data_IF_773744364459
#
_entry.id   IF_773744364459
#
_cell.length_a   1.000
_cell.length_b   1.000
_cell.length_c   1.000
_cell.angle_alpha   90.00
_cell.angle_beta   90.00
_cell.angle_gamma   90.00
#
_symmetry.space_group_name_H-M   'P 1'
#
loop_
_entity.id
_entity.type
_entity.pdbx_description
1 polymer ?
#
# COMPACT_ATOMS: atom_id res chain seq x y z
N UNK A 1 -15.36 -13.02 18.58
CA UNK A 1 -15.00 -11.67 18.75
C UNK A 1 -15.29 -10.41 17.38
N UNK A 2 -14.97 -9.01 17.25
CA UNK A 2 -15.45 -8.39 16.53
C UNK A 2 -14.49 -7.67 15.76
N UNK A 3 -14.31 -7.33 14.74
CA UNK A 3 -13.36 -6.76 13.45
C UNK A 3 -14.01 -5.59 12.47
N UNK A 4 -13.55 -4.65 12.29
CA UNK A 4 -13.65 -3.62 11.85
C UNK A 4 -13.22 -3.31 10.46
N UNK A 5 -13.27 -2.90 9.66
CA UNK A 5 -13.01 -2.96 8.21
C UNK A 5 -13.12 -1.51 7.52
N UNK A 6 -12.23 -0.25 8.14
CA UNK A 6 -12.71 0.90 7.48
C UNK A 6 -11.73 1.40 5.89
N UNK A 7 -13.41 1.20 5.50
CA UNK A 7 -12.99 0.58 3.67
C UNK A 7 -13.92 2.12 2.93
N UNK A 8 -13.12 2.08 1.60
CA UNK A 8 -13.46 2.57 0.48
C UNK A 8 -15.27 1.99 0.58
N UNK A 9 -15.93 2.79 -0.06
CA UNK A 9 -17.59 2.47 -0.53
C UNK A 9 -17.61 0.86 -1.00
N UNK A 10 -17.97 -0.16 -0.54
CA UNK A 10 -18.08 -1.29 -0.69
C UNK A 10 -18.39 -1.69 -1.91
N UNK A 11 -19.34 -0.99 -3.00
CA UNK A 11 -19.94 -0.77 -4.00
C UNK A 11 -18.94 -0.77 -5.21
N UNK A 12 -17.23 0.01 -4.86
CA UNK A 12 -16.85 0.43 -5.41
C UNK A 12 -15.76 -0.72 -5.74
N UNK A 13 -15.70 -1.44 -4.72
CA UNK A 13 -15.10 -2.78 -4.86
C UNK A 13 -14.59 -3.38 -5.54
N UNK A 14 -13.68 -4.39 -6.43
CA UNK A 14 -13.52 -5.66 -7.52
C UNK A 14 -13.41 -6.66 -6.16
N UNK A 15 -15.04 -6.82 -6.07
CA UNK A 15 -15.08 -8.25 -5.64
C UNK A 15 -13.94 -9.79 -5.47
N UNK A 16 -13.59 -9.78 -6.71
CA UNK A 16 -12.59 -11.01 -7.19
C UNK A 16 -11.48 -10.49 -7.12
N UNK A 17 -10.92 -9.13 -6.71
CA UNK A 17 -9.18 -8.73 -6.27
C UNK A 17 -8.94 -7.49 -5.31
N UNK A 18 -10.40 -7.16 -4.31
CA UNK A 18 -9.92 -6.60 -3.22
C UNK A 18 -9.46 -7.39 -2.40
N UNK A 19 -8.22 -7.02 -1.56
CA UNK A 19 -7.45 -7.45 -0.73
C UNK A 19 -8.13 -7.51 0.17
N UNK A 20 -8.91 -6.25 0.92
CA UNK A 20 -10.02 -5.85 1.94
C UNK A 20 -11.01 -6.87 2.10
N UNK A 21 -11.65 -7.34 1.12
CA UNK A 21 -12.64 -8.08 0.83
C UNK A 21 -12.68 -9.59 1.08
N UNK A 22 -11.11 -9.94 0.67
CA UNK A 22 -10.54 -11.35 0.69
C UNK A 22 -10.05 -11.47 1.81
N UNK A 23 -9.34 -10.60 2.61
CA UNK A 23 -9.42 -10.52 4.17
C UNK A 23 -10.49 -10.59 5.04
N UNK A 24 -11.81 -10.11 4.85
CA UNK A 24 -13.04 -9.95 5.76
C UNK A 24 -13.69 -11.82 5.28
N UNK A 25 -13.65 -12.01 3.88
CA UNK A 25 -14.32 -13.53 3.87
C UNK A 25 -13.13 -14.48 4.52
N UNK A 26 -11.96 -13.93 4.92
CA UNK A 26 -11.15 -15.25 5.51
C UNK A 26 -11.76 -15.29 7.11
N UNK A 27 -11.89 -13.92 7.09
CA UNK A 27 -12.38 -13.54 8.63
C UNK A 27 -13.77 -14.45 8.82
N UNK A 28 -14.24 -14.60 8.17
CA UNK A 28 -15.96 -15.04 8.07
C UNK A 28 -15.87 -16.42 7.68
N UNK A 29 -14.68 -17.19 6.82
CA UNK A 29 -14.23 -18.92 6.90
C UNK A 29 -13.84 -19.13 8.85
N UNK A 30 -13.99 -18.36 9.25
CA UNK A 30 -13.19 -18.64 10.75
C UNK A 30 -14.33 -18.60 11.89
N UNK A 31 -15.11 -18.08 11.34
CA UNK A 31 -16.78 -17.98 11.89
C UNK A 31 -16.43 -16.47 12.97
N UNK A 32 -15.48 -15.75 12.72
CA UNK A 32 -15.21 -14.13 13.03
C UNK A 32 -16.41 -12.88 12.55
N UNK A 33 -16.83 -12.36 13.49
CA UNK A 33 -17.92 -11.24 13.12
C UNK A 33 -16.77 -10.14 13.02
N UNK A 34 -17.75 -9.95 11.42
CA UNK A 34 -16.72 -9.03 10.53
C UNK A 34 -17.69 -7.87 10.32
N UNK A 35 -17.42 -6.69 10.46
CA UNK A 35 -17.89 -5.21 10.20
C UNK A 35 -16.98 -4.45 9.39
N UNK A 36 -17.67 -3.54 8.22
CA UNK A 36 -17.50 -2.51 7.53
C UNK A 36 -17.62 -1.31 7.74
N UNK A 37 -16.89 -0.30 7.95
CA UNK A 37 -17.59 1.56 7.58
C UNK A 37 -16.84 1.60 7.01
N UNK A 38 -17.27 3.52 6.15
CA UNK A 38 -16.88 3.97 5.21
C UNK A 38 -16.25 5.08 6.02
N UNK A 39 -14.80 6.05 5.60
CA UNK A 39 -14.52 7.01 6.41
C UNK A 39 -15.66 7.95 7.15
N UNK A 40 -16.52 8.65 5.85
CA UNK A 40 -17.38 8.90 6.27
C UNK A 40 -18.57 9.06 7.34
N UNK A 41 -18.60 7.36 7.96
CA UNK A 41 -19.34 6.68 9.16
C UNK A 41 -18.64 6.95 10.37
N UNK A 42 -17.78 7.36 10.42
CA UNK A 42 -16.16 7.74 11.76
C UNK A 42 -16.34 8.97 12.19
N UNK A 43 -17.04 8.75 13.70
CA UNK A 43 -17.59 10.27 13.81
C UNK A 43 -16.84 10.27 15.64
N UNK A 44 -16.67 11.32 16.29
CA UNK A 44 -16.08 11.42 17.36
C UNK A 44 -17.44 12.23 18.23
N UNK A 45 -17.53 11.45 19.14
CA UNK A 45 -19.09 12.31 20.11
C UNK A 45 -18.38 13.11 20.74
N UNK A 46 -19.30 14.22 21.66
CA UNK A 46 -18.79 15.27 22.39
C UNK A 46 -17.96 14.52 24.02
N UNK A 47 -18.89 13.30 23.90
CA UNK A 47 -18.00 12.56 24.78
C UNK A 47 -16.64 11.83 25.07
N UNK A 48 -16.13 12.13 23.91
CA UNK A 48 -14.69 12.07 23.66
C UNK A 48 -14.80 10.06 22.96
N UNK A 49 -15.82 9.72 22.75
CA UNK A 49 -16.20 8.55 22.47
C UNK A 49 -16.23 8.65 20.59
N UNK A 50 -15.24 7.60 20.49
CA UNK A 50 -15.14 7.20 18.80
C UNK A 50 -16.49 6.45 18.34
N UNK A 51 -16.87 6.67 17.91
CA UNK A 51 -18.53 5.44 17.10
C UNK A 51 -18.30 5.82 15.45
N UNK A 52 -18.60 4.46 14.87
CA UNK A 52 -18.85 4.27 13.12
C UNK A 52 -19.96 3.95 13.26
N UNK A 53 -20.49 3.91 11.85
CA UNK A 53 -21.91 3.62 11.44
C UNK A 53 -21.14 2.40 10.74
N UNK A 54 -21.86 1.06 11.05
CA UNK A 54 -21.05 0.32 10.41
C UNK A 54 -22.02 -0.73 9.65
N UNK A 55 -21.65 -2.14 9.08
CA UNK A 55 -22.75 -3.17 8.47
C UNK A 55 -22.12 -4.13 8.95
N UNK A 56 -22.32 -5.25 9.15
CA UNK A 56 -22.27 -6.61 9.79
C UNK A 56 -22.36 -7.53 8.26
N UNK A 57 -20.98 -8.02 8.00
CA UNK A 57 -20.78 -8.47 6.85
C UNK A 57 -21.83 -10.51 7.42
N UNK A 58 -22.46 -10.46 6.23
CA UNK A 58 -23.47 -12.07 6.21
C UNK A 58 -22.53 -13.05 5.33
N UNK A 59 -22.15 -12.57 4.46
CA UNK A 59 -21.60 -13.37 2.94
C UNK A 59 -20.46 -12.24 1.77
N UNK A 60 -19.62 -12.70 1.55
CA UNK A 60 -18.87 -12.16 0.65
C UNK A 60 -18.82 -13.32 -0.95
N UNK A 61 -19.91 -13.01 -1.85
CA UNK A 61 -19.24 -14.02 -2.81
C UNK A 61 -19.14 -13.31 -4.11
N UNK A 62 -20.46 -13.29 -5.11
CA UNK A 62 -20.31 -12.38 -5.91
C UNK A 62 -20.59 -11.16 -5.91
N UNK A 63 -21.43 -10.88 -4.73
CA UNK A 63 -21.49 -9.39 -4.11
C UNK A 63 -21.28 -9.54 -2.77
N UNK A 64 -21.10 -8.42 -1.58
CA UNK A 64 -21.18 -8.71 -0.43
C UNK A 64 -23.10 -8.67 0.30
N UNK A 65 -22.75 -9.55 1.21
CA UNK A 65 -24.37 -8.96 1.89
C UNK A 65 -24.21 -9.05 3.34
N UNK A 66 -24.96 -8.02 3.63
CA UNK A 66 -24.62 -7.68 4.97
C UNK A 66 -25.80 -6.95 5.66
N UNK A 67 -25.86 -6.95 6.86
CA UNK A 67 -27.27 -6.02 7.34
C UNK A 67 -27.23 -4.78 7.26
N UNK A 68 -28.40 -4.41 7.83
CA UNK A 68 -28.77 -2.68 7.88
C UNK A 68 -27.64 -2.05 9.16
N UNK A 69 -27.47 -0.73 8.75
CA UNK A 69 -26.37 0.18 8.99
C UNK A 69 -26.65 0.08 10.75
N UNK A 70 -26.01 0.16 11.62
CA UNK A 70 -26.09 0.51 13.05
C UNK A 70 -24.88 0.99 13.54
N UNK A 71 -25.15 2.13 14.98
CA UNK A 71 -24.03 2.70 15.06
C UNK A 71 -23.89 2.18 16.31
N UNK A 72 -22.16 1.79 16.12
CA UNK A 72 -21.56 1.43 17.43
C UNK A 72 -20.16 1.90 17.70
N UNK A 73 -19.97 2.08 19.11
CA UNK A 73 -18.77 2.42 19.50
C UNK A 73 -17.34 1.42 19.16
N UNK A 74 -16.63 2.28 18.59
CA UNK A 74 -14.68 1.35 18.34
C UNK A 74 -14.37 0.89 18.89
N UNK A 75 -15.29 0.60 20.68
CA UNK A 75 -14.38 -0.55 21.52
C UNK A 75 -15.26 -1.58 21.52
N UNK A 76 -16.25 -1.81 20.44
CA UNK A 76 -16.66 -3.02 20.27
C UNK A 76 -15.78 -4.10 19.67
N UNK A 77 -15.20 -3.22 19.27
CA UNK A 77 -14.20 -4.29 17.81
C UNK A 77 -12.95 -4.59 18.41
N UNK A 78 -11.92 -5.53 18.88
CA UNK A 78 -10.61 -6.20 19.10
C UNK A 78 -9.91 -5.19 18.28
N UNK A 79 -10.33 -5.70 16.93
CA UNK A 79 -9.22 -5.01 16.09
C UNK A 79 -9.80 -4.42 14.50
N UNK A 80 -9.42 -3.25 14.20
CA UNK A 80 -9.43 -2.63 13.52
C UNK A 80 -9.09 -2.13 12.42
N UNK A 81 -9.13 -2.23 11.04
CA UNK A 81 -8.15 -2.94 9.77
C UNK A 81 -8.81 -0.96 9.18
N UNK A 82 -7.50 -0.51 9.01
CA UNK A 82 -7.04 1.12 8.07
C UNK A 82 -7.42 0.40 6.70
N UNK A 83 -7.99 0.33 5.82
CA UNK A 83 -7.74 -0.05 4.48
C UNK A 83 -8.82 0.76 3.52
N UNK A 84 -8.77 1.83 3.69
CA UNK A 84 -8.93 3.16 2.60
C UNK A 84 -7.45 3.57 1.92
N UNK A 85 -7.80 3.26 0.49
CA UNK A 85 -6.96 3.45 -0.48
C UNK A 85 -6.40 4.85 -0.94
N UNK A 86 -5.58 5.28 -1.51
CA UNK A 86 -4.95 5.97 -1.91
C UNK A 86 -5.94 7.20 -2.48
N UNK A 87 -5.50 8.33 -2.56
CA UNK A 87 -4.63 9.39 -2.40
C UNK A 87 -4.41 9.73 -0.72
N UNK A 88 -3.68 9.61 0.14
CA UNK A 88 -3.47 10.04 1.29
C UNK A 88 -3.77 12.16 0.71
N UNK A 89 -5.26 12.32 1.20
CA UNK A 89 -5.80 13.66 1.30
C UNK A 89 -5.97 14.29 2.57
N UNK A 90 -6.65 15.33 2.83
CA UNK A 90 -7.50 16.15 3.87
C UNK A 90 -8.23 15.22 4.42
N UNK A 91 -9.07 14.37 3.81
CA UNK A 91 -10.00 13.23 4.19
C UNK A 91 -9.53 12.27 4.93
N UNK A 92 -8.17 11.53 4.28
CA UNK A 92 -7.48 10.46 5.11
C UNK A 92 -6.94 11.60 6.29
N UNK A 93 -6.05 11.93 6.08
CA UNK A 93 -5.71 12.93 7.05
C UNK A 93 -6.42 13.38 7.90
N UNK A 94 -7.59 13.64 8.17
CA UNK A 94 -8.65 13.90 9.68
C UNK A 94 -8.73 12.37 9.79
N UNK A 95 -9.27 11.60 8.93
CA UNK A 95 -9.41 9.95 9.09
C UNK A 95 -8.05 9.92 10.39
N UNK A 96 -7.15 9.75 10.34
CA UNK A 96 -5.53 9.92 11.14
C UNK A 96 -5.86 10.37 12.42
N UNK A 97 -6.10 11.33 12.13
CA UNK A 97 -6.44 12.50 13.61
C UNK A 97 -7.48 11.88 14.38
N UNK A 98 -8.47 11.48 13.84
CA UNK A 98 -9.73 11.06 15.03
C UNK A 98 -9.56 9.31 14.84
N UNK A 99 -8.88 8.98 14.58
CA UNK A 99 -8.71 7.07 14.88
C UNK A 99 -7.61 6.65 15.94
N UNK A 100 -6.51 7.87 15.94
CA UNK A 100 -5.24 8.48 16.64
C UNK A 100 -5.94 8.12 18.38
N UNK A 101 -7.12 9.26 18.24
CA UNK A 101 -7.93 9.17 19.56
C UNK A 101 -8.40 7.84 20.03
N UNK A 102 -8.50 6.84 19.26
CA UNK A 102 -9.11 5.22 20.21
C UNK A 102 -8.15 4.68 20.80
N UNK A 103 -7.75 4.03 22.04
CA UNK A 103 -7.09 3.53 22.04
C UNK A 103 -6.99 2.00 22.89
N UNK A 104 -8.75 1.62 22.77
CA UNK A 104 -9.11 0.05 23.40
C UNK A 104 -8.71 -0.52 22.25
N UNK A 105 -8.61 -0.38 20.43
CA UNK A 105 -8.51 -1.69 20.07
C UNK A 105 -7.53 -1.37 19.50
N UNK A 106 -6.43 -2.78 18.63
CA UNK A 106 -5.59 -2.63 17.91
C UNK A 106 -6.16 -2.01 16.40
N UNK A 107 -5.39 -1.18 16.17
CA UNK A 107 -5.29 -0.39 14.97
C UNK A 107 -4.44 -0.93 13.52
N UNK A 108 -4.47 -1.42 12.81
CA UNK A 108 -3.83 -1.83 11.22
C UNK A 108 -3.90 -1.28 10.14
N UNK A 109 -3.09 -0.42 9.81
CA UNK A 109 -2.06 -0.10 10.57
C UNK A 109 -2.15 1.40 11.49
N UNK A 110 -0.99 1.63 12.48
CA UNK A 110 -0.77 2.63 13.37
C UNK A 110 -1.86 4.32 12.04
N UNK A 111 -2.84 4.83 12.61
CA UNK A 111 -3.08 6.21 12.33
C UNK A 111 -1.67 6.85 11.99
N UNK A 112 -0.97 7.44 12.91
CA UNK A 112 0.23 7.90 13.16
C UNK A 112 1.32 7.37 12.37
N UNK A 113 1.43 6.21 11.98
CA UNK A 113 2.79 5.65 11.09
C UNK A 113 1.90 5.51 9.64
N UNK A 114 0.79 5.59 9.13
CA UNK A 114 0.13 5.44 8.13
C UNK A 114 0.26 7.11 7.26
N UNK A 115 0.31 8.05 8.47
CA UNK A 115 0.21 9.57 8.58
C UNK A 115 1.64 10.04 8.65
N UNK A 116 2.63 9.86 9.27
CA UNK A 116 4.17 10.20 8.99
C UNK A 116 4.99 9.09 7.79
N UNK A 117 4.45 8.13 7.44
CA UNK A 117 5.46 7.40 6.22
C UNK A 117 4.63 7.28 5.03
N UNK A 118 5.23 8.46 3.99
CA UNK A 118 5.05 8.41 2.58
C UNK A 118 5.35 7.17 1.80
N UNK A 119 4.95 6.39 1.43
CA UNK A 119 4.88 5.21 0.91
C UNK A 119 6.16 5.22 -0.12
N UNK A 120 6.73 6.43 -0.58
CA UNK A 120 7.54 6.47 -1.85
C UNK A 120 8.83 7.00 -0.69
N UNK A 121 8.64 8.01 0.14
CA UNK A 121 9.54 8.58 0.86
C UNK A 121 10.04 7.69 1.80
N UNK A 122 9.52 6.54 2.16
CA UNK A 122 9.90 5.96 3.71
C UNK A 122 11.06 5.28 3.39
N UNK A 123 11.05 4.96 1.76
CA UNK A 123 12.38 4.33 1.22
C UNK A 123 13.64 5.01 1.78
N UNK A 124 13.78 6.32 1.53
CA UNK A 124 14.82 6.88 1.81
C UNK A 124 15.85 6.57 3.39
N UNK A 125 14.99 6.10 4.28
CA UNK A 125 15.55 5.48 5.90
C UNK A 125 16.39 4.58 5.59
N UNK A 126 16.56 3.58 3.93
CA UNK A 126 16.99 2.43 3.90
C UNK A 126 18.13 2.92 2.56
N UNK A 127 18.91 3.75 2.15
CA UNK A 127 19.49 4.34 1.44
C UNK A 127 20.67 3.20 1.03
N UNK A 128 20.99 2.27 1.46
CA UNK A 128 21.73 1.17 1.11
C UNK A 128 20.86 -0.28 0.33
N UNK A 129 19.82 0.02 0.43
CA UNK A 129 18.83 -0.78 -0.01
C UNK A 129 17.51 -0.23 -1.72
N UNK A 130 18.28 1.02 -1.75
CA UNK A 130 17.52 2.06 -2.76
C UNK A 130 18.56 1.67 -3.79
N UNK A 131 17.84 2.54 -5.05
CA UNK A 131 18.54 2.60 -6.39
C UNK A 131 19.21 4.24 -5.98
N UNK A 132 19.80 4.49 -6.73
CA UNK A 132 20.77 6.55 -6.51
C UNK A 132 19.32 6.69 -6.47
N UNK A 133 18.76 7.90 -5.52
CA UNK A 133 17.64 8.43 -5.92
C UNK A 133 17.58 10.06 -5.51
N UNK A 134 16.97 10.88 -5.88
CA UNK A 134 16.38 12.39 -5.54
C UNK A 134 15.26 12.60 -5.18
N UNK A 135 15.14 13.57 -4.38
CA UNK A 135 14.00 13.92 -4.41
C UNK A 135 14.19 15.79 -4.73
N UNK A 136 13.32 16.23 -5.47
CA UNK A 136 13.77 17.90 -5.86
C UNK A 136 12.77 18.02 -6.94
N UNK A 137 12.49 19.87 -6.31
CA UNK A 137 11.40 20.48 -6.96
C UNK A 137 12.82 21.39 -8.49
N UNK A 138 14.25 21.04 -8.05
CA UNK A 138 14.83 22.16 -9.50
C UNK A 138 15.07 21.07 -10.34
N UNK A 139 14.65 22.44 -11.69
CA UNK A 139 14.50 21.93 -12.69
C UNK A 139 16.10 21.37 -13.13
N UNK A 140 17.41 21.97 -12.69
CA UNK A 140 18.55 21.91 -12.98
C UNK A 140 19.24 20.64 -12.16
N UNK A 141 19.01 20.43 -10.53
CA UNK A 141 19.06 19.73 -10.12
C UNK A 141 18.85 17.99 -10.78
N UNK A 142 17.82 18.10 -11.19
CA UNK A 142 16.66 17.04 -11.94
C UNK A 142 17.98 17.13 -13.02
N UNK A 143 18.03 17.57 -14.32
CA UNK A 143 18.87 17.26 -15.44
C UNK A 143 20.02 16.88 -15.09
N UNK A 144 20.87 17.56 -13.83
CA UNK A 144 22.09 16.94 -13.71
C UNK A 144 22.42 15.39 -12.88
N UNK A 145 20.96 14.81 -12.84
CA UNK A 145 20.80 13.88 -12.33
C UNK A 145 20.93 12.84 -13.32
N UNK A 146 19.81 13.33 -14.47
CA UNK A 146 19.22 12.89 -15.21
C UNK A 146 21.06 12.35 -16.37
N UNK A 147 21.40 13.71 -16.60
CA UNK A 147 22.73 13.69 -17.39
C UNK A 147 24.25 12.59 -16.48
N UNK A 148 23.67 12.49 -15.46
CA UNK A 148 24.84 11.37 -14.21
C UNK A 148 24.24 9.99 -14.52
N UNK A 149 22.84 9.53 -14.68
CA UNK A 149 22.74 8.47 -14.36
C UNK A 149 22.20 8.08 -15.57
N UNK A 150 21.97 8.56 -17.02
CA UNK A 150 22.28 8.42 -18.47
C UNK A 150 20.00 7.82 -18.88
N UNK A 151 19.72 7.47 -18.07
CA UNK A 151 17.92 6.86 -17.36
C UNK A 151 17.66 7.16 -16.45
N UNK A 152 16.40 7.42 -15.80
CA UNK A 152 16.04 8.12 -15.08
C UNK A 152 14.55 7.63 -15.26
N UNK A 153 14.00 7.21 -13.78
CA UNK A 153 12.36 7.49 -13.76
C UNK A 153 11.66 8.15 -12.85
N UNK A 154 10.75 8.89 -13.30
CA UNK A 154 10.47 10.36 -12.47
C UNK A 154 9.25 9.56 -11.52
N UNK A 155 8.55 10.03 -10.78
CA UNK A 155 7.34 9.58 -9.86
C UNK A 155 6.97 10.94 -9.44
N UNK A 156 5.45 10.91 -9.49
CA UNK A 156 4.99 11.59 -8.04
C UNK A 156 4.78 11.62 -6.71
N UNK A 157 5.47 12.27 -5.94
CA UNK A 157 5.22 11.23 -4.33
C UNK A 157 3.96 10.78 -3.94
N UNK A 158 3.02 11.80 -4.43
CA UNK A 158 1.43 11.38 -3.76
C UNK A 158 0.70 10.48 -4.45
N UNK A 159 1.22 9.95 -5.39
CA UNK A 159 0.33 9.34 -6.59
C UNK A 159 0.99 8.04 -6.55
N UNK A 160 -0.39 7.10 -6.82
CA UNK A 160 -0.47 5.60 -6.58
C UNK A 160 -0.91 4.95 -8.17
N UNK A 161 -0.68 3.52 -7.98
CA UNK A 161 -0.97 2.46 -9.03
C UNK A 161 0.11 2.87 -10.40
N UNK A 162 0.88 3.54 -10.42
CA UNK A 162 1.74 3.71 -11.76
C UNK A 162 1.86 4.80 -12.63
N UNK A 163 0.52 6.06 -11.89
CA UNK A 163 0.26 7.43 -12.27
C UNK A 163 1.20 8.33 -12.24
N UNK A 164 1.54 9.07 -13.35
CA UNK A 164 2.25 9.76 -13.75
C UNK A 164 3.66 9.61 -13.48
N UNK A 165 4.40 8.24 -13.83
CA UNK A 165 5.26 7.82 -14.33
C UNK A 165 6.09 8.12 -15.71
N UNK A 166 7.42 8.85 -15.49
CA UNK A 166 7.85 9.39 -17.09
C UNK A 166 9.55 8.27 -16.51
N UNK A 167 9.85 7.37 -17.87
CA UNK A 167 11.26 7.22 -17.87
C UNK A 167 11.91 8.56 -18.91
N UNK A 168 13.06 9.39 -18.23
CA UNK A 168 13.64 10.02 -19.09
C UNK A 168 14.74 9.67 -19.52
N UNK A 169 15.95 10.26 -19.79
CA UNK A 169 16.78 9.77 -21.39
C UNK A 169 17.50 11.32 -21.42
N UNK A 170 18.69 11.71 -21.30
CA UNK A 170 19.91 12.81 -22.04
C UNK A 170 19.28 13.31 -22.84
N UNK A 171 18.65 14.56 -23.75
CA UNK A 171 17.95 14.62 -25.13
C UNK A 171 16.90 14.66 -25.29
N UNK A 172 15.98 13.90 -24.23
CA UNK A 172 14.15 13.91 -24.38
C UNK A 172 13.87 14.99 -24.86
N UNK A 173 13.17 14.76 -26.26
CA UNK A 173 12.57 15.92 -26.42
C UNK A 173 11.07 16.66 -25.49
N UNK A 174 11.04 16.00 -24.93
CA UNK A 174 9.91 16.63 -23.70
C UNK A 174 10.19 16.70 -22.16
N UNK A 175 12.03 16.88 -22.32
CA UNK A 175 12.19 16.83 -20.75
C UNK A 175 11.63 17.90 -19.92
N UNK A 176 11.58 19.12 -21.10
CA UNK A 176 11.54 20.23 -20.12
C UNK A 176 9.54 20.51 -19.89
N UNK A 177 8.70 20.34 -20.58
CA UNK A 177 7.36 20.00 -20.35
C UNK A 177 7.44 18.92 -19.47
N UNK A 178 7.68 17.93 -19.23
CA UNK A 178 7.48 16.94 -18.65
C UNK A 178 7.71 17.55 -17.23
N UNK A 179 9.32 18.13 -16.85
CA UNK A 179 9.87 18.34 -15.64
C UNK A 179 8.58 19.83 -15.50
N UNK A 180 8.50 20.73 -15.99
CA UNK A 180 7.26 21.55 -15.69
C UNK A 180 6.13 21.25 -15.35
N UNK A 181 5.28 20.67 -15.88
CA UNK A 181 4.43 19.71 -15.82
C UNK A 181 4.11 18.88 -14.22
N UNK A 182 5.26 18.04 -13.79
CA UNK A 182 5.62 17.05 -12.58
C UNK A 182 5.52 17.92 -11.56
N UNK A 183 6.97 18.76 -11.97
CA UNK A 183 7.16 20.16 -10.75
C UNK A 183 6.05 21.17 -10.33
N UNK A 184 4.72 21.36 -11.36
CA UNK A 184 4.28 22.54 -11.53
C UNK A 184 5.05 23.69 -11.36
N UNK A 185 6.00 23.75 -12.40
CA UNK A 185 6.84 24.87 -12.77
C UNK A 185 7.75 25.25 -10.74
N UNK A 186 8.46 24.17 -10.27
CA UNK A 186 9.00 24.01 -9.47
C UNK A 186 8.52 24.71 -8.18
N UNK A 187 7.24 23.88 -7.70
CA UNK A 187 6.49 24.20 -6.58
C UNK A 187 6.17 22.78 -5.74
N UNK A 188 6.44 21.29 -6.93
CA UNK A 188 6.16 20.78 -5.97
C UNK A 188 7.81 19.41 -6.08
N UNK A 189 7.50 18.91 -5.16
CA UNK A 189 9.20 18.04 -5.08
C UNK A 189 8.33 16.62 -6.20
N UNK A 190 9.13 16.45 -6.81
CA UNK A 190 9.05 14.73 -7.27
C UNK A 190 10.32 13.56 -6.81
N UNK A 191 10.10 12.86 -6.75
CA UNK A 191 11.38 11.51 -6.76
C UNK A 191 11.87 11.47 -8.29
N UNK A 192 13.22 11.32 -8.40
CA UNK A 192 13.83 10.98 -9.11
C UNK A 192 14.28 9.29 -9.06
N UNK A 193 14.61 8.83 -9.80
CA UNK A 193 15.51 7.33 -9.63
C UNK A 193 15.88 6.60 -10.49
N UNK A 194 17.17 6.04 -10.58
CA UNK A 194 18.12 5.32 -11.44
C UNK A 194 17.06 4.57 -11.86
N UNK A 195 16.93 4.77 -13.33
CA UNK A 195 16.24 3.08 -14.19
C UNK A 195 16.87 2.11 -13.90
N UNK A 196 16.09 0.50 -13.06
CA UNK A 196 16.28 -0.16 -12.50
C UNK A 196 16.18 -0.98 -13.97
N UNK A 197 16.76 -1.75 -14.63
CA UNK A 197 16.51 -2.56 -15.70
C UNK A 197 15.66 -3.51 -15.62
N UNK A 198 15.86 -4.19 -14.53
CA UNK A 198 15.33 -5.61 -14.01
C UNK A 198 13.67 -5.05 -13.94
N UNK A 199 13.50 -4.36 -14.17
CA UNK A 199 12.02 -4.47 -14.16
C UNK A 199 11.07 -4.59 -15.45
N UNK A 200 12.26 -4.97 -16.57
CA UNK A 200 11.37 -5.96 -17.83
C UNK A 200 11.64 -7.72 -16.87
N UNK A 201 11.61 -7.75 -15.99
CA UNK A 201 11.46 -9.18 -15.38
C UNK A 201 10.16 -9.15 -14.35
N UNK A 202 10.39 -8.57 -13.79
CA UNK A 202 8.96 -7.88 -13.33
C UNK A 202 9.59 -7.18 -12.02
N UNK A 203 8.29 -6.69 -11.09
CA UNK A 203 8.33 -6.21 -9.96
C UNK A 203 7.32 -6.85 -8.90
N UNK A 204 8.43 -7.16 -8.00
CA UNK A 204 8.17 -7.77 -6.74
C UNK A 204 7.10 -6.79 -5.60
N UNK A 205 6.03 -7.53 -5.59
CA UNK A 205 4.96 -7.15 -4.48
C UNK A 205 5.35 -8.18 -3.47
N UNK A 206 5.98 -7.73 -2.24
CA UNK A 206 6.39 -9.33 -0.79
C UNK A 206 5.28 -7.94 0.16
N UNK A 207 4.26 -9.21 0.52
CA UNK A 207 3.27 -8.16 1.92
C UNK A 207 3.40 -9.25 3.26
N UNK A 208 4.24 -8.28 3.91
CA UNK A 208 4.16 -8.35 5.73
C UNK A 208 3.21 -8.35 6.06
N UNK A 209 3.41 -9.27 7.17
CA UNK A 209 2.67 -9.47 8.77
C UNK A 209 3.44 -9.64 10.04
N UNK A 210 2.73 -8.67 10.67
CA UNK A 210 3.68 -7.96 11.99
C UNK A 210 5.52 -8.33 11.82
N UNK A 211 5.95 -7.78 10.22
CA UNK A 211 7.13 -7.60 9.99
C UNK A 211 7.80 -9.23 9.37
N UNK A 212 6.77 -9.50 9.09
CA UNK A 212 7.15 -11.38 8.93
C UNK A 212 6.77 -11.68 7.34
N UNK A 213 7.50 -12.23 6.63
CA UNK A 213 6.61 -12.15 5.26
C UNK A 213 5.91 -13.31 4.62
N UNK A 214 5.12 -12.92 3.90
CA UNK A 214 4.23 -14.47 3.28
C UNK A 214 5.62 -14.82 2.19
N UNK A 215 4.79 -16.27 2.38
CA UNK A 215 5.97 -17.50 1.21
C UNK A 215 6.00 -16.69 0.29
N UNK A 216 5.45 -15.88 -0.41
CA UNK A 216 5.67 -15.58 -1.93
C UNK A 216 5.58 -14.30 -2.09
N UNK A 217 6.16 -13.71 -3.10
CA UNK A 217 6.20 -12.21 -3.88
C UNK A 217 5.17 -12.89 -4.92
N UNK A 218 3.77 -11.69 -5.21
CA UNK A 218 3.50 -11.34 -6.24
C UNK A 218 4.43 -10.34 -7.20
N UNK A 219 5.46 -10.99 -8.01
CA UNK A 219 5.70 -10.73 -9.23
C UNK A 219 4.91 -10.05 -10.20
N UNK A 220 4.86 -8.78 -10.66
CA UNK A 220 3.81 -8.11 -11.80
C UNK A 220 5.01 -7.87 -12.70
N UNK A 221 4.83 -8.24 -14.08
CA UNK A 221 5.82 -8.01 -15.69
C UNK A 221 4.71 -7.26 -16.07
N UNK A 222 5.28 -5.78 -16.21
CA UNK A 222 4.82 -5.36 -17.06
C UNK A 222 4.20 -5.77 -18.93
N UNK A 223 3.34 -5.09 -19.64
CA UNK A 223 3.47 -4.92 -20.33
C UNK A 223 4.41 -5.13 -21.66
N UNK A 224 4.59 -5.20 -22.86
CA UNK A 224 5.71 -4.92 -23.78
C UNK A 224 5.76 -3.65 -24.48
N UNK A 225 6.75 -3.14 -24.12
CA UNK A 225 6.52 -1.34 -24.19
C UNK A 225 6.69 -0.84 -22.81
N UNK A 226 6.11 -1.68 -21.85
CA UNK A 226 5.51 -0.53 -20.86
C UNK A 226 6.85 -0.95 -19.56
N UNK A 227 6.86 0.11 -18.80
CA UNK A 227 8.15 0.28 -17.82
C UNK A 227 7.05 0.27 -16.70
N UNK A 228 5.70 0.12 -16.37
CA UNK A 228 4.94 0.23 -15.47
C UNK A 228 4.45 -1.66 -15.32
N UNK A 229 5.09 -2.21 -14.32
CA UNK A 229 4.13 -3.64 -13.57
C UNK A 229 3.00 -3.65 -13.13
N UNK A 230 2.56 -2.28 -12.29
CA UNK A 230 0.82 -2.49 -11.75
C UNK A 230 -0.08 -3.17 -12.32
N UNK A 231 -0.32 -4.15 -11.43
CA UNK A 231 -1.35 -4.80 -11.89
C UNK A 231 -2.93 -3.79 -12.88
N UNK A 232 -2.94 -2.94 -12.08
CA UNK A 232 -3.98 -1.60 -12.41
C UNK A 232 -3.93 -1.28 -13.78
N UNK A 233 -2.37 -1.71 -14.79
CA UNK A 233 -1.90 -0.90 -15.72
C UNK A 233 -1.95 -2.30 -16.67
N UNK A 234 -2.75 -3.85 -16.33
CA UNK A 234 -2.63 -4.56 -16.81
C UNK A 234 -1.26 -5.50 -17.16
N UNK A 235 -0.44 -5.28 -15.66
CA UNK A 235 0.81 -6.08 -15.86
C UNK A 235 0.45 -7.42 -15.60
N UNK A 236 0.90 -8.36 -15.48
CA UNK A 236 0.95 -10.10 -15.13
C UNK A 236 0.84 -10.20 -13.91
N UNK A 237 0.15 -10.80 -13.19
CA UNK A 237 0.50 -11.11 -11.34
C UNK A 237 1.31 -13.03 -11.43
N UNK A 238 2.40 -13.09 -11.12
CA UNK A 238 2.96 -14.44 -11.33
C UNK A 238 3.40 -14.41 -9.80
N UNK A 239 3.40 -15.81 -8.44
CA UNK A 239 4.00 -15.79 -7.50
C UNK A 239 5.49 -16.64 -7.55
N UNK A 240 6.41 -16.09 -6.54
CA UNK A 240 8.05 -16.38 -6.62
C UNK A 240 7.98 -16.78 -5.35
N UNK A 241 8.97 -17.76 -5.41
CA UNK A 241 9.70 -17.79 -3.69
C UNK A 241 10.57 -16.63 -3.83
N UNK A 242 10.65 -15.98 -2.08
CA UNK A 242 11.29 -14.70 -1.98
C UNK A 242 12.91 -15.14 -2.07
N UNK A 243 13.88 -14.04 -2.44
CA UNK A 243 15.26 -14.51 -2.88
C UNK A 243 16.18 -13.99 -1.48
N UNK A 244 17.23 -14.74 -1.42
CA UNK A 244 18.44 -14.35 -0.58
C UNK A 244 18.10 -12.65 -0.22
N UNK A 245 18.01 -11.86 -1.71
CA UNK A 245 18.13 -10.35 -1.46
C UNK A 245 16.70 -9.97 -0.82
N UNK A 246 15.44 -10.62 -1.02
CA UNK A 246 14.62 -10.35 -0.07
C UNK A 246 14.04 -10.11 0.71
N UNK A 247 14.75 -11.61 1.47
CA UNK A 247 15.16 -11.72 2.84
C UNK A 247 15.60 -10.86 3.56
N UNK A 248 17.23 -9.93 2.90
CA UNK A 248 18.08 -9.08 3.51
C UNK A 248 17.24 -7.47 3.70
N UNK A 249 16.51 -7.59 2.60
CA UNK A 249 15.66 -6.03 2.37
C UNK A 249 14.79 -6.09 3.60
N UNK A 250 14.04 -7.47 3.91
CA UNK A 250 13.17 -7.72 4.88
C UNK A 250 13.52 -7.46 5.96
N UNK A 251 14.74 -8.55 6.66
CA UNK A 251 15.82 -7.98 7.59
C UNK A 251 15.98 -6.64 8.06
N UNK A 252 16.20 -6.31 7.42
CA UNK A 252 17.00 -4.76 7.63
C UNK A 252 15.39 -3.54 7.74
N UNK A 253 14.04 -3.94 7.44
CA UNK A 253 13.25 -3.13 7.38
C UNK A 253 12.39 -3.63 8.79
N UNK A 254 12.38 -4.43 9.32
CA UNK A 254 11.72 -5.29 10.14
C UNK A 254 11.46 -4.45 11.25
N UNK A 255 12.73 -3.92 12.06
CA UNK A 255 12.54 -3.39 13.44
C UNK A 255 12.09 -2.09 12.59
N UNK A 256 11.98 -1.26 11.88
CA UNK A 256 11.55 -0.07 11.21
C UNK A 256 9.70 -0.18 11.64
N UNK A 257 9.32 -1.22 10.92
CA UNK A 257 8.14 -1.53 10.85
C UNK A 257 7.81 -1.91 12.19
N UNK A 258 8.24 -2.92 12.91
CA UNK A 258 8.14 -3.62 14.21
C UNK A 258 7.72 -2.35 15.18
N UNK A 259 9.02 -1.55 15.65
CA UNK A 259 8.90 0.35 16.47
C UNK A 259 7.56 1.19 15.87
N UNK A 260 7.06 1.32 14.71
CA UNK A 260 6.26 2.03 14.06
C UNK A 260 4.61 1.50 13.59
N UNK A 261 4.53 0.26 14.55
CA UNK A 261 3.28 -0.34 14.65
C UNK A 261 2.46 -0.38 12.89
N UNK A 262 3.45 -1.14 11.85
CA UNK A 262 3.13 -1.19 10.32
C UNK A 262 2.87 -2.64 10.61
N UNK A 263 2.18 -3.07 10.99
CA UNK A 263 1.47 -4.54 10.94
C UNK A 263 1.01 -5.13 9.41
N UNK A 264 0.65 -4.59 8.74
CA UNK A 264 0.24 -5.38 7.64
C UNK A 264 0.78 -4.31 6.09
N UNK A 265 2.09 -4.39 5.75
CA UNK A 265 2.90 -3.31 5.04
C UNK A 265 3.00 -4.32 3.42
N UNK A 266 2.58 -3.91 2.27
CA UNK A 266 3.51 -4.38 0.97
C UNK A 266 4.73 -3.54 0.83
N UNK A 267 5.84 -3.85 0.94
CA UNK A 267 6.85 -3.45 -0.40
C UNK A 267 7.27 -3.86 -1.86
N UNK A 268 7.63 -3.16 -2.25
CA UNK A 268 8.10 -3.30 -3.82
C UNK A 268 9.60 -3.27 -4.18
N UNK A 269 9.92 -4.35 -4.87
CA UNK A 269 11.17 -4.50 -4.92
C UNK A 269 11.40 -4.69 -6.57
N UNK A 270 12.92 -4.18 -7.37
CA UNK A 270 12.75 -4.21 -8.55
C UNK A 270 14.25 -4.68 -8.43
N UNK A 271 14.22 -5.82 -8.97
CA UNK A 271 16.02 -6.69 -8.91
C UNK A 271 16.06 -6.58 -7.73
N UNK A 272 17.44 -5.88 -7.06
CA UNK A 272 18.04 -6.01 -5.44
C UNK A 272 17.80 -4.63 -4.95
N UNK A 273 16.57 -3.76 -5.32
CA UNK A 273 16.32 -2.43 -4.62
C UNK A 273 14.98 -2.50 -4.25
N UNK A 274 14.91 -1.81 -3.22
CA UNK A 274 13.81 -1.27 -2.60
C UNK A 274 13.00 -0.32 -3.27
N UNK A 275 11.93 -0.06 -3.91
CA UNK A 275 11.24 0.82 -4.34
C UNK A 275 10.04 1.21 -3.71
N UNK A 276 9.36 0.90 -2.96
CA UNK A 276 8.13 1.56 -2.23
C UNK A 276 8.20 0.78 -1.08
N UNK A 277 7.30 1.07 0.07
CA UNK A 277 6.60 0.54 1.39
C UNK A 277 5.70 0.91 1.48
N UNK A 278 4.25 0.25 0.90
CA UNK A 278 2.96 0.54 1.08
C UNK A 278 2.56 0.24 2.34
N UNK A 279 2.11 1.16 3.11
CA UNK A 279 1.54 0.92 4.40
C UNK A 279 -0.11 1.12 4.46
N UNK A 280 -0.59 1.85 3.45
CA UNK A 280 -1.89 2.78 3.51
C UNK A 280 -2.71 0.98 3.32
N UNK A 281 -3.27 0.75 2.02
CA UNK A 281 -3.96 -0.44 1.66
C UNK A 281 -3.20 -1.03 1.08
N UNK A 282 -2.43 -1.86 1.07
CA UNK A 282 -1.48 -2.83 -0.05
C UNK A 282 -1.99 -3.95 -0.17
N UNK A 283 -2.09 -4.26 -1.74
CA UNK A 283 -3.07 -5.24 -2.91
C UNK A 283 -1.86 -6.32 -2.97
N UNK A 284 -2.72 -7.60 -3.73
CA UNK A 284 -1.45 -8.57 -4.22
C UNK A 284 -2.06 -10.21 -3.43
N UNK A 285 -2.93 -9.74 -2.00
CA UNK A 285 -3.14 -10.94 -1.37
C UNK A 285 -4.22 -12.13 -2.51
N UNK A 286 -5.36 -11.72 -3.40
CA UNK A 286 -5.76 -12.06 -3.88
C UNK A 286 -4.99 -13.20 -4.88
N UNK A 287 -4.19 -12.58 -5.32
CA UNK A 287 -3.01 -13.27 -6.80
C UNK A 287 -2.48 -14.18 -5.96
N UNK A 288 -1.61 -13.73 -4.70
CA UNK A 288 -1.11 -15.01 -3.79
C UNK A 288 -1.70 -15.74 -3.48
N UNK A 289 -2.89 -15.73 -2.79
CA UNK A 289 -3.43 -16.58 -2.41
C UNK A 289 -3.95 -18.40 -3.66
N UNK A 290 -4.34 -17.25 -4.61
CA UNK A 290 -5.09 -18.13 -5.57
C UNK A 290 -3.70 -19.42 -5.95
N UNK A 291 -2.71 -18.44 -6.28
CA UNK A 291 -1.83 -19.27 -6.86
C UNK A 291 -0.29 -20.13 -6.02
N UNK A 292 -0.63 -20.03 -4.85
CA UNK A 292 0.01 -20.87 -3.38
C UNK A 292 -0.60 -22.15 -3.74
N UNK A 293 0.13 -22.99 -3.21
CA UNK A 293 0.20 -24.59 -3.18
C UNK A 293 0.32 -24.16 -1.52
N UNK A 294 -0.07 -23.54 -0.84
CA UNK A 294 -0.47 -23.73 0.86
C UNK A 294 -1.50 -22.86 1.08
N UNK A 295 -1.58 -23.12 2.78
CA UNK A 295 -3.22 -22.13 3.01
C UNK A 295 -2.69 -20.64 3.51
N UNK A 296 -2.82 -19.68 2.43
CA UNK A 296 -2.23 -18.27 3.24
C UNK A 296 -3.06 -17.65 3.64
N UNK A 297 -4.52 -17.95 3.70
CA UNK A 297 -5.60 -17.66 4.99
C UNK A 297 -5.05 -17.87 6.42
N UNK A 298 -4.74 -19.08 6.77
CA UNK A 298 -4.52 -19.47 7.85
C UNK A 298 -3.21 -19.00 8.44
N UNK A 299 -2.23 -18.25 7.37
CA UNK A 299 -1.27 -17.62 7.76
C UNK A 299 -1.68 -15.96 8.16
N UNK A 300 -2.62 -15.63 7.52
CA UNK A 300 -3.15 -14.35 7.66
C UNK A 300 -4.01 -14.05 8.80
N UNK A 301 -4.88 -14.79 9.32
CA UNK A 301 -5.57 -15.14 10.62
C UNK A 301 -4.79 -15.32 11.86
N UNK A 302 -3.96 -16.06 11.65
CA UNK A 302 -2.84 -16.45 12.98
C UNK A 302 -1.85 -15.53 13.13
N UNK A 303 -1.45 -14.41 11.88
CA UNK A 303 -0.56 -13.24 12.37
C UNK A 303 -1.89 -11.72 12.40
N UNK A 304 -3.16 -11.49 12.08
CA UNK A 304 -3.87 -10.45 12.27
C UNK A 304 -4.94 -10.59 12.80
N UNK A 305 -5.27 -12.11 13.45
CA UNK A 305 -6.54 -11.98 14.17
C UNK A 305 -6.40 -11.57 16.01
#
# INVERSE_FOLDING_TARGET
MNYLFIIDPIEQLKIKKDTSLFLMRTFLKKKLNVYFATPAGISLKETGNLSADVFKIKKITDKAMYDECEKKSLNFFKKIFIRVDPPFDANYLNLSYLLEQHKHSELINSPSAIRNFNEKLSILNFRKLIAPTLVSNSTSDIKNFIKKYKKVILKPIHDMAGNGIFLLKPNDPNINVILESMTNNGLKQIMVQKFIKEIKQGDKRIILLNGNPLPYALLRVPQRNEVRANLAKGGKGVIKKLTKRDLEIIKTIKSFLIENNLNFVGIDVIGDYLTEINVTSPTGLVEIASQANMNIEEIIINELS
#
